data_IF_312426397290
#
_entry.id   IF_312426397290
#
_cell.length_a   1.000
_cell.length_b   1.000
_cell.length_c   1.000
_cell.angle_alpha   90.00
_cell.angle_beta   90.00
_cell.angle_gamma   90.00
#
_symmetry.space_group_name_H-M   'P 1'
#
loop_
_entity.id
_entity.type
_entity.pdbx_description
1 polymer ?
#
# COMPACT_ATOMS: atom_id res chain seq x y z
N UNK A 1 -11.62 -20.89 19.72
CA UNK A 1 -11.43 -21.55 18.15
C UNK A 1 -10.67 -19.99 17.53
N UNK A 2 -9.62 -20.53 17.02
CA UNK A 2 -9.10 -19.80 16.30
C UNK A 2 -9.47 -19.73 14.81
N UNK A 3 -10.36 -18.44 14.39
CA UNK A 3 -11.02 -18.30 12.78
C UNK A 3 -9.46 -18.20 12.37
N UNK A 4 -9.38 -19.07 11.34
CA UNK A 4 -8.36 -18.19 9.79
C UNK A 4 -9.33 -18.14 8.72
N UNK A 5 -9.11 -16.92 8.36
CA UNK A 5 -9.44 -16.02 7.56
C UNK A 5 -9.02 -16.95 6.43
N UNK A 6 -9.89 -17.32 5.00
CA UNK A 6 -9.53 -18.11 3.85
C UNK A 6 -7.94 -17.65 3.44
N UNK A 7 -7.37 -18.39 2.83
CA UNK A 7 -5.82 -18.36 2.36
C UNK A 7 -6.11 -16.72 1.46
N UNK A 8 -5.38 -15.83 2.19
CA UNK A 8 -5.89 -14.27 1.48
C UNK A 8 -4.91 -14.28 0.54
N UNK A 9 -5.37 -14.16 -0.50
CA UNK A 9 -4.49 -13.68 -2.09
C UNK A 9 -4.14 -12.11 -1.83
N UNK A 10 -2.97 -11.91 -1.98
CA UNK A 10 -2.34 -10.75 -1.84
C UNK A 10 -3.28 -9.65 -2.79
N UNK A 11 -3.51 -10.38 -4.11
CA UNK A 11 -4.52 -9.71 -5.35
C UNK A 11 -5.52 -9.46 -4.78
N UNK A 12 -6.28 -10.20 -3.73
CA UNK A 12 -7.61 -9.32 -3.56
C UNK A 12 -7.83 -8.89 -2.16
N UNK A 13 -6.49 -8.09 -2.04
CA UNK A 13 -6.16 -7.01 -1.45
C UNK A 13 -5.90 -5.75 -1.70
N UNK A 14 -7.69 -4.85 -1.54
CA UNK A 14 -7.45 -3.77 -2.14
C UNK A 14 -6.59 -2.59 -1.70
N UNK A 15 -6.00 -3.07 -0.58
CA UNK A 15 -5.03 -1.71 0.52
C UNK A 15 -3.37 -2.58 -0.57
N UNK A 16 -3.10 -3.29 -0.90
CA UNK A 16 -1.58 -4.02 -1.46
C UNK A 16 -2.12 -3.28 -2.83
N UNK A 17 -2.90 -2.80 -3.64
CA UNK A 17 -2.75 -1.77 -4.82
C UNK A 17 -2.75 -0.48 -4.15
N UNK A 18 -3.17 0.20 -2.96
CA UNK A 18 -2.55 1.37 -2.64
C UNK A 18 -1.11 1.32 -2.58
N UNK A 19 -0.67 0.18 -1.80
CA UNK A 19 0.67 0.37 -1.04
C UNK A 19 1.80 -0.21 -2.62
N UNK A 20 1.55 -0.96 -3.56
CA UNK A 20 2.24 -0.76 -4.71
C UNK A 20 2.45 0.41 -5.50
N UNK A 21 1.40 1.40 -5.43
CA UNK A 21 1.26 2.91 -5.84
C UNK A 21 1.76 3.89 -5.11
N UNK A 22 1.62 4.01 -3.75
CA UNK A 22 2.60 4.17 -2.77
C UNK A 22 4.55 4.23 -3.55
N UNK A 23 4.64 2.89 -3.13
CA UNK A 23 6.30 2.45 -3.19
C UNK A 23 6.31 3.21 -4.62
N UNK A 24 5.89 2.95 -5.76
CA UNK A 24 6.15 3.08 -7.05
C UNK A 24 6.51 4.64 -6.93
N UNK A 25 5.82 5.81 -6.26
CA UNK A 25 5.98 7.23 -6.31
C UNK A 25 7.03 7.49 -5.54
N UNK A 26 7.29 6.58 -4.74
CA UNK A 26 8.19 6.94 -3.34
C UNK A 26 9.74 6.93 -4.27
N UNK A 27 9.48 5.68 -4.97
CA UNK A 27 11.07 5.38 -5.63
C UNK A 27 11.41 6.54 -6.71
N UNK A 28 9.90 6.74 -7.47
CA UNK A 28 10.00 7.97 -8.79
C UNK A 28 10.68 8.77 -8.16
N UNK A 29 10.36 9.80 -6.78
CA UNK A 29 10.16 10.65 -6.45
C UNK A 29 11.61 11.04 -5.77
N UNK A 30 12.15 10.14 -5.01
CA UNK A 30 13.14 10.05 -4.42
C UNK A 30 12.90 10.39 -2.73
N UNK A 31 11.94 10.27 -2.23
CA UNK A 31 11.36 11.05 -1.02
C UNK A 31 11.04 10.57 -0.17
N UNK A 32 10.65 10.87 1.77
CA UNK A 32 10.48 10.57 2.31
C UNK A 32 9.38 10.48 2.51
N UNK A 33 8.59 9.14 3.12
CA UNK A 33 7.27 8.71 3.70
C UNK A 33 6.23 9.96 4.43
N UNK A 34 6.77 11.01 5.11
CA UNK A 34 5.51 12.04 4.82
C UNK A 34 5.64 13.08 4.08
N UNK A 35 6.78 13.34 3.43
CA UNK A 35 6.12 13.94 1.75
C UNK A 35 5.34 12.79 0.88
N UNK A 36 5.66 11.90 0.96
CA UNK A 36 4.84 10.62 0.03
C UNK A 36 3.36 10.82 0.84
N UNK A 37 2.82 10.58 1.91
CA UNK A 37 1.61 10.76 2.47
C UNK A 37 0.88 12.71 2.25
N UNK A 38 1.60 13.40 2.50
CA UNK A 38 1.39 14.83 1.87
C UNK A 38 0.96 15.17 0.73
N UNK A 39 1.21 14.19 -0.24
CA UNK A 39 1.43 14.33 -1.60
C UNK A 39 0.03 13.55 -2.06
N UNK A 40 -0.39 12.19 -1.22
CA UNK A 40 -1.48 11.52 -1.60
C UNK A 40 -2.44 11.14 -0.62
N UNK A 41 -3.02 13.01 -0.17
CA UNK A 41 -4.12 13.51 0.30
C UNK A 41 -4.84 13.93 -0.42
N UNK A 42 -5.83 13.19 -0.18
CA UNK A 42 -7.28 13.03 -1.65
C UNK A 42 -8.98 12.46 -0.64
#
# INVERSE_FOLDING_TARGET
MVEYFPTYSPDLNPIEHKWAQAKCKKRALGCDTDILFALNQN
#
